data_IF_409254449941
#
_entry.id   IF_409254449941
#
_cell.length_a   1.000
_cell.length_b   1.000
_cell.length_c   1.000
_cell.angle_alpha   90.00
_cell.angle_beta   90.00
_cell.angle_gamma   90.00
#
_symmetry.space_group_name_H-M   'P 1'
#
loop_
_entity.id
_entity.type
_entity.pdbx_description
1 polymer ?
#
# COMPACT_ATOMS: atom_id res chain seq x y z
N UNK A 1 -3.97 16.87 -54.70
CA UNK A 1 -2.79 16.14 -55.48
C UNK A 1 -2.49 14.48 -54.98
N UNK A 2 -3.98 13.42 -55.24
CA UNK A 2 -3.56 12.59 -56.50
C UNK A 2 -2.94 11.46 -56.16
N UNK A 3 -4.09 10.36 -56.34
CA UNK A 3 -3.73 8.77 -55.44
C UNK A 3 -3.04 7.90 -56.73
N UNK A 4 -2.36 7.11 -56.56
CA UNK A 4 -2.26 5.91 -57.29
C UNK A 4 -1.22 5.08 -56.45
N UNK A 5 -0.59 4.22 -56.20
CA UNK A 5 -1.12 2.35 -56.66
C UNK A 5 -0.01 2.18 -58.02
N UNK A 6 1.19 1.20 -57.43
CA UNK A 6 0.93 -0.40 -58.14
C UNK A 6 2.30 -0.93 -57.99
N UNK A 7 2.81 -2.04 -57.74
CA UNK A 7 2.15 -3.32 -58.00
C UNK A 7 3.40 -4.03 -57.73
N UNK A 8 2.94 -5.65 -56.97
CA UNK A 8 3.89 -6.45 -57.14
C UNK A 8 3.81 -7.15 -58.11
N UNK A 9 5.16 -8.19 -58.27
CA UNK A 9 4.88 -9.57 -58.67
C UNK A 9 5.84 -10.78 -57.49
N UNK A 10 5.30 -11.65 -57.03
CA UNK A 10 5.05 -12.79 -57.07
C UNK A 10 6.24 -14.00 -58.01
N UNK A 11 6.76 -14.92 -57.25
CA UNK A 11 7.07 -16.19 -57.76
C UNK A 11 7.38 -17.27 -56.57
N UNK A 12 6.50 -18.41 -56.20
CA UNK A 12 7.16 -19.19 -54.95
C UNK A 12 7.91 -20.45 -55.94
N UNK A 13 8.13 -22.01 -55.93
CA UNK A 13 8.07 -22.23 -54.45
C UNK A 13 9.82 -23.24 -54.39
N UNK A 14 9.43 -23.40 -53.07
CA UNK A 14 9.91 -25.18 -52.80
C UNK A 14 10.12 -25.44 -51.41
N UNK A 15 9.09 -26.33 -50.88
CA UNK A 15 9.54 -27.27 -50.15
C UNK A 15 9.82 -27.18 -48.54
N UNK A 16 8.84 -27.34 -47.53
CA UNK A 16 8.85 -27.72 -46.27
C UNK A 16 9.85 -29.06 -45.92
N UNK A 17 10.05 -29.35 -45.25
CA UNK A 17 9.56 -30.13 -44.19
C UNK A 17 9.50 -29.71 -42.63
N UNK A 18 8.24 -30.21 -42.10
CA UNK A 18 7.30 -30.23 -40.71
C UNK A 18 7.90 -31.20 -40.11
N UNK A 19 7.62 -31.40 -38.84
CA UNK A 19 8.15 -30.53 -37.27
C UNK A 19 8.50 -31.66 -36.28
N UNK A 20 9.66 -31.68 -35.48
CA UNK A 20 9.85 -31.64 -34.32
C UNK A 20 10.63 -31.15 -33.61
N UNK A 21 9.96 -31.55 -32.01
CA UNK A 21 10.48 -31.19 -30.51
C UNK A 21 10.78 -30.01 -30.49
N UNK A 22 10.07 -29.20 -29.65
CA UNK A 22 10.09 -29.40 -28.32
C UNK A 22 11.05 -28.82 -27.01
N UNK A 23 10.83 -28.13 -26.73
CA UNK A 23 11.64 -27.59 -24.82
C UNK A 23 13.55 -27.23 -25.27
N UNK A 24 13.19 -25.89 -25.48
CA UNK A 24 14.39 -24.95 -24.71
C UNK A 24 14.16 -24.15 -24.23
N UNK A 25 13.15 -24.19 -23.14
CA UNK A 25 13.41 -23.15 -21.65
C UNK A 25 14.69 -22.70 -20.85
N UNK A 26 15.66 -22.39 -20.98
CA UNK A 26 16.64 -22.14 -20.15
C UNK A 26 16.33 -22.62 -18.78
N UNK A 27 16.76 -23.23 -18.26
CA UNK A 27 17.13 -23.15 -16.18
C UNK A 27 18.76 -23.04 -16.30
N UNK A 28 19.26 -21.60 -16.27
CA UNK A 28 20.81 -21.76 -15.16
C UNK A 28 20.57 -20.82 -14.46
N UNK A 29 19.28 -20.79 -13.86
CA UNK A 29 18.96 -19.97 -12.48
C UNK A 29 18.67 -20.75 -11.39
N UNK A 30 18.61 -21.89 -11.19
CA UNK A 30 18.21 -22.89 -10.01
C UNK A 30 19.39 -23.46 -9.48
N UNK A 31 20.77 -24.08 -10.16
CA UNK A 31 21.86 -24.81 -9.73
C UNK A 31 22.21 -24.13 -8.18
N UNK A 32 22.77 -22.35 -8.30
CA UNK A 32 22.89 -21.88 -7.44
C UNK A 32 22.17 -21.47 -6.53
N UNK A 33 21.04 -21.52 -6.73
CA UNK A 33 20.32 -20.96 -5.85
C UNK A 33 19.88 -21.92 -5.10
N UNK A 34 19.65 -23.29 -5.46
CA UNK A 34 19.56 -24.89 -4.85
C UNK A 34 21.28 -25.11 -4.01
N UNK A 35 22.04 -24.50 -4.23
CA UNK A 35 23.55 -25.36 -3.43
C UNK A 35 23.72 -24.18 -2.47
N UNK A 36 23.19 -22.53 -1.92
CA UNK A 36 22.75 -21.55 -1.14
C UNK A 36 21.99 -22.33 -0.27
N UNK A 37 20.72 -23.32 -0.64
CA UNK A 37 19.96 -23.24 0.18
C UNK A 37 20.09 -24.38 1.12
N UNK A 38 21.18 -25.16 0.29
CA UNK A 38 20.92 -26.56 0.96
C UNK A 38 22.43 -26.42 1.96
N UNK A 39 23.09 -24.99 1.36
CA UNK A 39 24.27 -24.92 2.66
C UNK A 39 24.15 -24.52 3.81
N UNK A 40 22.67 -23.61 3.59
CA UNK A 40 21.78 -22.84 4.63
C UNK A 40 21.19 -24.16 5.94
N UNK A 41 20.75 -25.39 5.17
CA UNK A 41 20.09 -26.04 5.86
C UNK A 41 20.96 -27.44 6.41
N UNK A 42 22.63 -26.94 6.16
CA UNK A 42 23.48 -28.00 7.07
C UNK A 42 23.68 -27.40 7.92
N UNK A 43 23.95 -25.88 7.84
CA UNK A 43 24.66 -24.74 9.21
C UNK A 43 22.82 -25.23 9.60
N UNK A 44 21.85 -25.02 9.63
CA UNK A 44 20.63 -24.93 10.53
C UNK A 44 20.77 -26.19 11.19
N UNK A 45 21.24 -27.60 10.54
CA UNK A 45 21.00 -28.76 10.84
C UNK A 45 22.35 -28.65 12.34
N UNK A 46 23.46 -28.23 11.73
CA UNK A 46 24.49 -27.96 12.88
C UNK A 46 24.33 -27.35 13.99
N UNK A 47 23.48 -26.21 13.84
CA UNK A 47 22.56 -26.09 15.19
C UNK A 47 21.62 -26.14 15.57
N UNK A 48 21.64 -27.28 15.38
CA UNK A 48 20.23 -28.95 16.53
C UNK A 48 18.79 -28.11 15.66
N UNK A 49 18.65 -27.36 14.85
CA UNK A 49 17.67 -27.66 14.24
C UNK A 49 16.99 -28.38 13.56
N UNK A 50 15.75 -29.61 14.22
CA UNK A 50 15.38 -30.45 13.52
C UNK A 50 14.59 -30.16 12.34
N UNK A 51 14.66 -31.14 11.90
CA UNK A 51 13.96 -31.03 10.40
C UNK A 51 12.37 -31.10 10.11
N UNK A 52 11.91 -31.39 11.39
CA UNK A 52 10.66 -31.25 11.66
C UNK A 52 10.20 -30.01 11.83
N UNK A 53 10.97 -29.13 12.65
CA UNK A 53 11.11 -27.89 13.06
C UNK A 53 11.30 -26.79 11.87
N UNK A 54 12.02 -26.79 11.54
CA UNK A 54 12.12 -26.30 10.03
C UNK A 54 10.72 -26.31 9.34
N UNK A 55 10.63 -27.61 9.07
CA UNK A 55 9.01 -27.37 8.16
C UNK A 55 8.03 -27.57 9.45
N UNK A 56 7.79 -27.06 10.23
CA UNK A 56 6.56 -26.79 11.38
C UNK A 56 7.37 -25.06 10.71
N UNK A 57 8.14 -23.99 10.81
CA UNK A 57 8.25 -23.02 11.06
C UNK A 57 8.34 -22.33 9.20
N UNK A 58 8.66 -23.27 8.35
CA UNK A 58 8.37 -23.25 6.76
C UNK A 58 6.49 -23.17 6.64
N UNK A 59 5.44 -23.99 7.39
CA UNK A 59 4.26 -24.17 7.84
C UNK A 59 3.41 -23.06 8.50
N UNK A 60 3.90 -22.70 9.64
CA UNK A 60 3.71 -21.50 9.92
C UNK A 60 3.94 -20.25 8.96
N UNK A 61 4.86 -20.08 8.71
CA UNK A 61 4.87 -18.95 7.54
C UNK A 61 4.46 -19.19 6.12
N UNK A 62 4.03 -20.00 5.86
CA UNK A 62 3.22 -20.14 4.38
C UNK A 62 1.26 -19.91 5.07
N UNK A 63 1.42 -20.45 5.80
CA UNK A 63 -0.26 -20.12 6.67
C UNK A 63 -0.17 -18.41 7.15
N UNK A 64 0.80 -18.12 7.59
CA UNK A 64 1.13 -16.44 8.09
C UNK A 64 0.53 -15.97 6.41
N UNK A 65 1.44 -16.46 5.58
CA UNK A 65 1.60 -15.54 4.11
C UNK A 65 0.19 -15.78 3.26
N UNK A 66 -0.30 -17.08 3.51
CA UNK A 66 -1.97 -17.22 3.06
C UNK A 66 -3.04 -16.18 4.15
N UNK A 67 -2.72 -16.48 5.08
CA UNK A 67 -3.53 -15.52 5.92
C UNK A 67 -3.68 -14.36 5.88
N UNK A 68 -2.19 -13.49 5.32
CA UNK A 68 -2.40 -12.21 5.00
C UNK A 68 -2.00 -11.69 3.36
N UNK A 69 -1.65 -12.95 2.17
CA UNK A 69 -1.93 -12.87 1.00
C UNK A 69 -3.22 -13.47 1.02
N UNK A 70 -4.19 -12.87 1.24
CA UNK A 70 -5.86 -13.75 0.89
C UNK A 70 -6.00 -14.73 -0.53
N UNK A 71 -6.47 -16.00 -0.01
CA UNK A 71 -6.34 -16.97 -1.31
C UNK A 71 -7.70 -16.46 -2.11
N UNK A 72 -7.68 -15.93 -2.93
CA UNK A 72 -8.85 -15.45 -4.00
C UNK A 72 -9.52 -14.35 -3.71
N UNK A 73 -8.70 -13.48 -5.17
CA UNK A 73 -9.85 -12.26 -5.47
C UNK A 73 -10.46 -12.75 -6.48
N UNK A 74 -11.23 -13.71 -6.10
CA UNK A 74 -12.28 -14.53 -7.54
C UNK A 74 -13.84 -14.60 -6.32
N UNK A 75 -14.07 -14.16 -5.61
CA UNK A 75 -15.22 -14.12 -5.14
C UNK A 75 -16.22 -12.24 -5.90
N UNK A 76 -17.00 -12.97 -6.62
CA UNK A 76 -17.72 -12.18 -6.83
C UNK A 76 -18.91 -11.68 -6.10
N UNK A 77 -19.15 -10.29 -5.98
CA UNK A 77 -20.78 -9.47 -5.51
C UNK A 77 -20.62 -10.14 -4.29
N UNK A 78 -20.33 -10.56 -3.27
CA UNK A 78 -21.15 -10.07 -2.09
C UNK A 78 -20.75 -9.09 -1.50
N UNK A 79 -21.74 -8.37 -0.59
CA UNK A 79 -21.65 -7.35 0.48
C UNK A 79 -21.17 -8.20 1.84
N UNK A 80 -19.97 -8.60 1.49
CA UNK A 80 -19.27 -9.97 2.50
C UNK A 80 -18.79 -8.59 3.26
N UNK A 81 -19.15 -8.69 4.50
CA UNK A 81 -19.09 -7.84 6.04
C UNK A 81 -17.51 -7.90 6.42
N UNK A 82 -16.67 -7.10 5.80
CA UNK A 82 -15.26 -7.49 5.64
C UNK A 82 -15.09 -7.41 7.08
N UNK A 83 -14.62 -8.25 7.60
CA UNK A 83 -14.74 -8.35 9.39
C UNK A 83 -13.54 -7.03 9.67
N UNK A 84 -14.54 -6.23 10.70
CA UNK A 84 -13.65 -4.98 10.79
C UNK A 84 -12.36 -5.48 11.76
N UNK A 85 -11.34 -4.58 11.16
CA UNK A 85 -9.80 -4.68 12.26
C UNK A 85 -10.16 -4.00 13.46
N UNK A 86 -10.73 -4.15 14.53
CA UNK A 86 -11.02 -3.64 15.61
C UNK A 86 -9.41 -3.16 16.42
N UNK A 87 -8.47 -3.43 15.89
CA UNK A 87 -7.16 -3.43 16.76
C UNK A 87 -6.37 -2.23 15.53
N UNK A 88 -6.45 -2.02 14.49
CA UNK A 88 -5.83 -1.27 13.51
C UNK A 88 -6.99 0.14 14.17
N UNK A 89 -8.45 -0.11 14.21
CA UNK A 89 -9.23 0.72 14.37
C UNK A 89 -8.98 1.44 15.76
N UNK A 90 -8.71 0.85 16.87
CA UNK A 90 -8.37 1.16 17.93
C UNK A 90 -7.06 2.41 17.81
N UNK A 91 -6.17 1.55 17.16
CA UNK A 91 -4.71 2.06 17.32
C UNK A 91 -4.72 3.59 16.14
N UNK A 92 -5.98 3.66 15.27
CA UNK A 92 -6.16 4.91 14.74
C UNK A 92 -6.32 5.73 15.86
N UNK A 93 -7.50 5.37 16.49
CA UNK A 93 -8.27 6.39 17.76
C UNK A 93 -7.17 7.14 18.10
N UNK A 94 -7.10 6.41 19.14
CA UNK A 94 -5.40 6.41 20.17
C UNK A 94 -4.66 6.94 19.31
N UNK A 95 -3.89 7.43 18.32
CA UNK A 95 -3.13 7.97 17.76
C UNK A 95 -3.47 9.52 17.15
N UNK A 96 -5.20 9.42 17.03
CA UNK A 96 -5.90 10.32 16.37
C UNK A 96 -5.64 11.60 17.67
N UNK A 97 -6.16 10.99 18.70
CA UNK A 97 -6.69 11.34 19.93
C UNK A 97 -5.22 12.50 20.77
N UNK A 98 -4.10 11.38 20.90
CA UNK A 98 -2.92 12.02 21.02
C UNK A 98 -2.61 12.78 19.88
N UNK A 99 -2.67 12.98 19.19
CA UNK A 99 -2.08 14.46 17.75
C UNK A 99 -2.95 15.36 17.90
N UNK A 100 -4.43 15.55 18.43
CA UNK A 100 -4.92 16.19 18.87
C UNK A 100 -4.06 17.13 19.66
N UNK A 101 -4.71 16.24 20.69
CA UNK A 101 -4.05 17.07 22.45
C UNK A 101 -2.70 17.28 22.50
N UNK A 102 -1.18 16.32 21.62
CA UNK A 102 -0.10 17.28 21.42
C UNK A 102 -0.14 18.31 20.64
N UNK A 103 -1.10 18.70 19.47
CA UNK A 103 -1.14 19.17 18.34
C UNK A 103 0.28 18.86 17.37
N UNK A 104 0.72 18.25 17.51
CA UNK A 104 1.81 17.60 16.78
C UNK A 104 1.61 18.14 14.94
N UNK A 105 2.99 18.31 14.10
CA UNK A 105 2.36 18.34 12.75
C UNK A 105 2.80 17.20 12.56
N UNK A 106 2.04 17.24 10.93
CA UNK A 106 1.43 15.83 10.25
C UNK A 106 1.61 15.98 9.23
N UNK A 107 2.14 14.54 8.70
CA UNK A 107 2.29 14.49 6.80
C UNK A 107 0.83 14.36 6.00
N UNK A 108 0.50 15.05 4.53
CA UNK A 108 -0.11 14.57 4.41
C UNK A 108 -0.97 12.91 4.08
N UNK A 109 -0.10 12.13 4.15
CA UNK A 109 -0.16 10.54 4.24
C UNK A 109 -1.02 10.39 5.22
N UNK A 110 -0.26 10.92 6.74
CA UNK A 110 -0.57 10.52 8.00
C UNK A 110 -2.14 10.96 8.00
N UNK A 111 -2.62 12.46 8.06
CA UNK A 111 -3.82 12.83 7.98
C UNK A 111 -4.50 11.88 7.46
N UNK A 112 -4.19 11.36 6.14
CA UNK A 112 -5.10 10.88 5.15
C UNK A 112 -5.31 9.32 5.81
N UNK A 113 -4.68 9.03 6.31
CA UNK A 113 -4.76 7.81 7.18
C UNK A 113 -5.61 7.84 8.42
N UNK A 114 -5.46 8.79 9.33
CA UNK A 114 -6.20 8.93 10.11
C UNK A 114 -7.95 9.57 10.07
N UNK A 115 -8.03 10.63 8.97
CA UNK A 115 -9.23 11.04 8.46
C UNK A 115 -9.82 10.26 7.87
N UNK A 116 -9.50 9.43 7.44
CA UNK A 116 -9.71 8.24 6.38
C UNK A 116 -9.92 9.03 4.66
N UNK A 117 -9.42 10.29 4.45
CA UNK A 117 -9.80 11.11 3.57
C UNK A 117 -8.74 11.88 3.08
N UNK A 118 -7.99 12.17 1.98
CA UNK A 118 -6.74 12.90 1.75
C UNK A 118 -7.85 14.18 1.40
N UNK A 119 -6.47 14.96 2.47
CA UNK A 119 -7.28 16.69 2.03
C UNK A 119 -6.84 17.44 1.04
N UNK A 120 -8.04 17.76 0.69
CA UNK A 120 -7.25 18.59 -0.67
C UNK A 120 -7.51 19.98 -0.58
N UNK A 121 -7.87 20.58 0.46
CA UNK A 121 -8.06 22.11 0.64
C UNK A 121 -7.08 22.81 1.82
N UNK A 122 -6.92 23.80 2.11
CA UNK A 122 -6.07 24.02 3.05
C UNK A 122 -6.73 24.04 4.22
N UNK A 123 -8.17 23.76 4.35
CA UNK A 123 -9.11 23.03 5.73
C UNK A 123 -10.21 21.97 4.83
N UNK A 124 -10.06 21.09 6.46
CA UNK A 124 -11.00 19.88 5.58
C UNK A 124 -11.63 19.22 6.78
N UNK A 125 -12.75 19.02 6.79
CA UNK A 125 -13.47 18.31 7.68
C UNK A 125 -13.96 17.37 7.66
N UNK A 126 -14.12 16.15 8.01
CA UNK A 126 -14.98 15.00 8.43
C UNK A 126 -14.92 14.15 9.44
N UNK A 127 -16.47 13.75 10.32
CA UNK A 127 -16.90 13.11 11.15
C UNK A 127 -16.37 13.65 12.08
N UNK A 128 -16.65 14.90 12.51
CA UNK A 128 -16.27 16.07 13.47
C UNK A 128 -14.46 16.31 14.05
N UNK A 129 -13.79 15.64 13.26
CA UNK A 129 -12.42 15.86 12.60
C UNK A 129 -12.10 17.00 11.78
N UNK A 130 -11.22 17.90 11.96
CA UNK A 130 -10.88 18.78 11.12
C UNK A 130 -9.12 18.71 11.09
N UNK A 131 -8.65 19.05 9.65
CA UNK A 131 -7.09 19.13 9.18
C UNK A 131 -7.22 20.24 8.42
N UNK A 132 -5.78 21.49 9.18
CA UNK A 132 -5.25 22.71 8.86
C UNK A 132 -4.05 22.67 8.24
N UNK A 133 -3.52 22.94 6.98
CA UNK A 133 -2.69 22.88 6.83
C UNK A 133 -2.17 24.63 7.27
N UNK A 134 -0.92 24.17 7.77
CA UNK A 134 0.41 24.76 7.98
C UNK A 134 1.27 25.09 6.93
N UNK A 135 1.75 24.31 6.08
CA UNK A 135 2.92 24.12 5.53
C UNK A 135 2.45 22.80 4.20
N UNK A 136 3.66 23.31 3.10
CA UNK A 136 3.40 21.83 2.06
C UNK A 136 3.91 20.75 3.14
N UNK A 137 3.09 19.64 2.76
CA UNK A 137 3.17 18.63 4.03
C UNK A 137 2.71 18.75 5.05
N UNK A 138 2.47 19.56 5.90
CA UNK A 138 2.52 19.93 6.90
C UNK A 138 0.85 20.57 7.38
N UNK A 139 0.35 19.23 8.56
CA UNK A 139 -0.71 19.88 9.12
C UNK A 139 -1.37 19.70 10.42
N UNK A 140 -2.22 20.35 10.89
CA UNK A 140 -2.13 19.84 12.56
C UNK A 140 -4.26 19.33 12.54
N UNK A 141 -3.71 18.32 12.98
CA UNK A 141 -5.53 18.22 13.39
C UNK A 141 -6.65 18.39 14.75
N UNK A 142 -7.49 19.21 14.93
CA UNK A 142 -7.77 19.55 15.73
C UNK A 142 -9.53 18.70 15.60
N UNK A 143 -10.35 19.19 16.60
CA UNK A 143 -11.66 18.62 16.64
C UNK A 143 -12.44 20.25 16.11
N UNK A 144 -13.08 19.91 14.96
CA UNK A 144 -14.40 20.70 14.48
C UNK A 144 -14.53 21.98 15.67
N UNK A 145 -15.10 21.22 16.94
CA UNK A 145 -15.65 22.58 17.56
C UNK A 145 -14.60 23.44 18.57
N UNK A 146 -13.51 22.95 18.55
CA UNK A 146 -12.23 24.00 19.14
C UNK A 146 -12.13 24.94 18.29
N UNK A 147 -12.13 24.51 16.82
CA UNK A 147 -12.11 26.01 15.79
C UNK A 147 -12.88 27.53 16.16
N UNK A 148 -14.44 26.96 16.31
CA UNK A 148 -14.89 28.15 16.67
C UNK A 148 -14.96 28.46 17.79
N UNK A 149 -14.12 27.76 18.91
CA UNK A 149 -13.60 28.59 19.79
C UNK A 149 -12.44 29.70 19.60
N UNK A 150 -11.51 29.01 18.68
CA UNK A 150 -10.29 29.75 18.31
C UNK A 150 -10.62 30.88 17.73
N UNK A 151 -11.38 30.97 16.73
CA UNK A 151 -12.11 31.97 15.40
C UNK A 151 -12.44 33.23 16.62
N UNK A 152 -13.35 32.70 17.72
CA UNK A 152 -14.18 33.51 18.34
C UNK A 152 -13.72 34.33 19.20
N UNK A 153 -11.75 34.01 19.90
CA UNK A 153 -11.02 34.66 20.76
C UNK A 153 -10.47 35.32 20.00
N UNK A 154 -9.95 34.91 18.54
CA UNK A 154 -9.11 35.83 17.58
C UNK A 154 -10.16 37.13 16.90
N UNK A 155 -11.24 37.01 16.88
CA UNK A 155 -12.11 38.23 16.62
C UNK A 155 -12.08 39.54 17.62
N UNK A 156 -12.20 39.12 19.24
CA UNK A 156 -11.50 40.15 20.05
C UNK A 156 -10.59 40.63 19.84
N UNK A 157 -9.29 40.35 19.75
CA UNK A 157 -8.02 40.73 19.85
C UNK A 157 -7.32 41.65 18.69
N UNK A 158 -7.80 41.32 17.47
CA UNK A 158 -7.52 42.02 15.56
C UNK A 158 -8.05 42.95 16.47
N UNK A 159 -9.41 43.96 16.67
CA UNK A 159 -9.83 45.09 16.67
C UNK A 159 -8.87 46.38 17.44
N UNK A 160 -8.27 45.88 18.52
CA UNK A 160 -7.21 46.71 19.52
C UNK A 160 -6.20 47.06 18.23
N UNK A 161 -5.79 46.64 17.39
CA UNK A 161 -4.38 45.99 16.72
C UNK A 161 -4.53 47.17 15.55
N UNK A 162 -5.75 47.83 14.97
CA UNK A 162 -5.92 48.58 14.06
C UNK A 162 -5.98 49.94 14.09
N UNK A 163 -5.61 50.82 15.57
CA UNK A 163 -5.52 51.81 16.18
C UNK A 163 -4.84 52.25 16.68
N UNK A 164 -3.19 51.85 16.51
CA UNK A 164 -2.38 53.33 17.21
C UNK A 164 -1.72 53.64 15.85
#
# INVERSE_FOLDING_TARGET
>A
MASRRTATPSSAPVSSPAPADASETQPLRSALDQDIFSEWIARAVDQGVRPEQALAFIGLGLMRRMGSAGFGDWQDGNETECPVDLVGLRQRLEITDLAIRTGAPLSTAEVSQLMGARPGAAVVERGGLMARRLGRNVWKLSRSSDEDRVERNYGFSEGFRRRL
#
